data_IF_387253183441
#
_entry.id   IF_387253183441
#
_cell.length_a   1.000
_cell.length_b   1.000
_cell.length_c   1.000
_cell.angle_alpha   90.00
_cell.angle_beta   90.00
_cell.angle_gamma   90.00
#
_symmetry.space_group_name_H-M   'P 1'
#
loop_
_entity.id
_entity.type
_entity.pdbx_description
1 polymer ?
#
# COMPACT_ATOMS: atom_id res chain seq x y z
N UNK A 1 -8.69 -1.09 23.21
CA UNK A 1 -6.70 -1.77 23.09
C UNK A 1 -6.22 -0.51 22.30
N UNK A 2 -5.25 -0.31 22.12
CA UNK A 2 -4.34 0.83 21.91
C UNK A 2 -4.30 0.38 20.16
N UNK A 3 -4.79 0.99 18.94
CA UNK A 3 -3.68 1.05 17.92
C UNK A 3 -2.96 1.86 18.04
N UNK A 4 -1.78 1.32 16.67
CA UNK A 4 -0.78 2.53 16.28
C UNK A 4 -0.45 2.24 14.79
N UNK A 5 -0.53 2.85 13.59
CA UNK A 5 -0.63 3.30 12.62
C UNK A 5 1.18 3.27 12.06
N UNK A 6 1.66 2.34 11.80
CA UNK A 6 3.32 2.20 11.44
C UNK A 6 3.34 2.73 9.74
N UNK A 7 2.53 3.61 9.35
CA UNK A 7 2.75 4.54 8.25
C UNK A 7 2.69 6.14 8.11
N UNK A 8 3.25 6.66 7.15
CA UNK A 8 3.35 8.15 6.80
C UNK A 8 2.30 8.39 5.59
N UNK A 9 1.53 7.62 5.48
CA UNK A 9 0.79 7.81 4.25
C UNK A 9 -0.82 8.48 4.71
N UNK A 10 -0.68 9.51 3.95
CA UNK A 10 -2.10 10.74 4.40
C UNK A 10 -3.21 9.56 3.96
N UNK A 11 -3.60 8.84 2.67
CA UNK A 11 -4.60 8.03 2.18
C UNK A 11 -5.02 7.08 3.77
N UNK A 12 -3.61 5.98 3.88
CA UNK A 12 -4.27 5.00 4.98
C UNK A 12 -4.55 5.62 6.46
N UNK A 13 -3.84 7.05 6.70
CA UNK A 13 -4.60 7.54 7.49
C UNK A 13 -5.80 8.15 7.44
N UNK A 14 -6.42 8.88 6.70
CA UNK A 14 -7.59 9.20 6.37
C UNK A 14 -8.62 7.45 6.09
N UNK A 15 -8.56 7.28 5.47
CA UNK A 15 -9.54 5.38 5.29
C UNK A 15 -9.89 5.66 6.88
N UNK A 16 -8.58 4.96 7.63
CA UNK A 16 -8.65 4.62 9.07
C UNK A 16 -9.89 5.55 10.02
N UNK A 17 -9.67 6.71 9.57
CA UNK A 17 -10.56 7.56 10.48
C UNK A 17 -11.57 7.52 9.85
N UNK A 18 -12.15 7.15 8.55
CA UNK A 18 -13.81 7.58 7.96
C UNK A 18 -13.87 6.61 8.48
N UNK A 19 -13.55 5.26 8.76
CA UNK A 19 -13.62 3.69 9.61
C UNK A 19 -14.30 3.78 10.55
N UNK A 20 -13.80 5.37 11.51
CA UNK A 20 -14.06 5.38 13.03
C UNK A 20 -12.75 4.61 13.92
N UNK A 21 -12.43 4.18 13.28
CA UNK A 21 -10.93 3.41 14.03
C UNK A 21 -9.96 4.34 14.35
N UNK A 22 -9.93 4.61 15.78
CA UNK A 22 -9.16 5.56 16.68
C UNK A 22 -7.57 4.78 16.46
N UNK A 23 -6.79 5.40 16.27
CA UNK A 23 -5.08 5.12 16.22
C UNK A 23 -4.55 6.40 16.85
N UNK A 24 -3.25 6.11 16.79
CA UNK A 24 -1.73 6.63 16.93
C UNK A 24 -1.13 6.56 15.81
N UNK A 25 -1.15 7.78 15.05
CA UNK A 25 0.33 7.43 13.95
C UNK A 25 1.86 7.35 14.16
N UNK A 26 2.49 6.72 13.73
CA UNK A 26 3.68 6.42 14.05
C UNK A 26 4.73 6.54 12.95
N UNK A 27 5.54 6.90 12.85
CA UNK A 27 6.53 6.70 11.60
C UNK A 27 7.68 5.54 11.49
N UNK A 28 7.31 4.88 10.74
CA UNK A 28 8.16 3.52 10.99
C UNK A 28 9.50 3.89 10.81
N UNK A 29 10.58 3.59 11.51
CA UNK A 29 12.25 3.17 11.40
C UNK A 29 12.39 2.52 10.16
N UNK A 30 11.91 1.54 9.56
CA UNK A 30 11.96 0.78 8.40
C UNK A 30 12.28 1.13 7.16
N UNK A 31 13.10 1.28 6.37
CA UNK A 31 13.05 1.76 5.43
C UNK A 31 12.02 1.04 4.20
N UNK A 32 11.48 1.65 3.24
CA UNK A 32 10.86 1.26 2.15
C UNK A 32 11.77 0.91 1.16
N UNK A 33 13.05 0.86 1.19
CA UNK A 33 14.09 -0.28 0.32
C UNK A 33 13.82 -1.57 0.48
N UNK A 34 13.52 -2.28 -1.31
CA UNK A 34 13.61 -3.27 -0.65
C UNK A 34 14.63 -4.14 -0.03
N UNK A 35 15.97 -3.72 -0.67
CA UNK A 35 17.04 -4.22 -0.32
C UNK A 35 17.52 -4.74 1.29
N UNK A 36 16.77 -3.46 2.28
CA UNK A 36 16.62 -3.58 3.69
C UNK A 36 16.02 -5.16 4.04
N UNK A 37 15.03 -5.37 3.67
CA UNK A 37 13.91 -6.87 3.72
C UNK A 37 14.51 -7.79 3.27
N UNK A 38 15.90 -8.12 2.69
CA UNK A 38 16.29 -9.41 1.98
C UNK A 38 15.96 -10.44 0.97
N UNK A 39 14.16 -9.20 0.46
CA UNK A 39 13.82 -10.19 -0.96
C UNK A 39 14.20 -9.22 -2.40
N UNK A 40 14.95 -9.78 -3.14
CA UNK A 40 14.90 -9.20 -4.62
C UNK A 40 13.11 -9.27 -5.11
N UNK A 41 12.80 -7.74 -5.34
CA UNK A 41 11.99 -7.44 -6.28
C UNK A 41 11.92 -8.30 -7.40
N UNK A 42 10.93 -8.67 -7.98
CA UNK A 42 10.66 -9.34 -9.12
C UNK A 42 10.21 -10.99 -8.73
N UNK A 43 10.15 -11.31 -7.92
CA UNK A 43 10.10 -13.09 -7.62
C UNK A 43 8.48 -13.69 -7.20
N UNK A 44 8.09 -12.80 -6.13
CA UNK A 44 6.94 -12.77 -5.33
C UNK A 44 6.53 -11.47 -4.43
N UNK A 45 5.61 -11.18 -5.34
CA UNK A 45 5.10 -9.43 -5.19
C UNK A 45 4.15 -9.30 -3.63
N UNK A 46 3.39 -10.80 -3.62
CA UNK A 46 2.67 -10.88 -2.45
C UNK A 46 3.83 -10.82 -0.82
N UNK A 47 4.76 -11.37 -1.31
CA UNK A 47 5.69 -11.67 0.33
C UNK A 47 6.82 -10.84 0.09
N UNK A 48 7.06 -9.69 -1.12
CA UNK A 48 8.03 -9.00 -1.15
C UNK A 48 6.91 -7.59 -0.39
N UNK A 49 5.91 -7.21 -0.69
CA UNK A 49 5.06 -6.50 0.18
C UNK A 49 4.35 -6.57 1.44
N UNK A 50 4.25 -7.98 1.88
CA UNK A 50 4.15 -8.94 3.41
C UNK A 50 5.50 -8.60 4.23
N UNK A 51 6.70 -8.63 3.30
CA UNK A 51 8.08 -8.52 4.29
C UNK A 51 8.13 -6.86 4.07
N UNK A 52 7.93 -6.01 3.71
CA UNK A 52 7.84 -4.63 4.19
C UNK A 52 6.92 -4.23 5.20
N UNK A 53 5.65 -4.47 5.16
CA UNK A 53 4.64 -4.23 6.03
C UNK A 53 4.93 -5.07 7.22
N UNK A 54 5.65 -5.86 7.84
CA UNK A 54 5.87 -6.82 8.92
C UNK A 54 7.33 -5.68 8.90
N UNK A 55 8.32 -5.54 8.56
CA UNK A 55 9.64 -4.15 8.82
C UNK A 55 9.11 -3.10 9.51
N UNK A 56 7.84 -2.54 9.05
CA UNK A 56 7.59 -1.12 9.20
C UNK A 56 6.39 -1.68 10.90
N UNK A 57 5.54 -2.60 10.99
CA UNK A 57 5.16 -2.72 12.24
C UNK A 57 5.91 -2.94 13.08
N UNK A 58 7.10 -3.81 12.71
CA UNK A 58 7.87 -3.98 14.05
C UNK A 58 8.80 -3.02 14.36
N UNK A 59 9.45 -2.28 13.30
CA UNK A 59 10.20 -0.78 14.38
C UNK A 59 9.56 0.01 14.80
N UNK A 60 8.19 -0.30 15.02
CA UNK A 60 7.11 0.57 15.78
C UNK A 60 6.93 -0.24 17.05
N UNK A 61 6.70 -1.77 16.83
CA UNK A 61 6.19 -2.47 18.22
C UNK A 61 7.72 -2.52 19.01
N UNK A 62 9.00 -1.87 18.79
CA UNK A 62 10.10 -1.87 19.96
C UNK A 62 10.00 -0.90 20.15
N UNK A 63 9.22 0.33 20.05
CA UNK A 63 8.68 1.46 20.74
C UNK A 63 7.93 1.45 21.77
N UNK A 64 6.58 0.41 21.30
CA UNK A 64 5.02 0.35 21.57
C UNK A 64 5.31 -0.73 22.69
N UNK A 65 5.14 -0.89 23.99
CA UNK A 65 5.21 -1.73 25.14
C UNK A 65 3.45 -2.41 25.24
N UNK A 66 2.62 -2.10 24.57
CA UNK A 66 1.28 -2.38 24.52
C UNK A 66 0.43 -2.31 23.59
N UNK A 67 -0.68 -2.90 23.17
CA UNK A 67 -1.24 -2.63 22.04
C UNK A 67 -1.18 -3.36 20.44
N UNK A 68 -1.62 -2.44 19.19
CA UNK A 68 -1.96 -3.49 18.51
C UNK A 68 -1.10 -2.52 17.35
N UNK A 69 -0.11 -3.00 16.33
CA UNK A 69 0.88 -2.21 15.22
C UNK A 69 -0.14 -3.00 14.09
N UNK A 70 -0.10 -1.76 13.08
CA UNK A 70 -0.43 -1.99 11.84
C UNK A 70 0.68 -1.35 11.00
N UNK A 71 1.07 -2.51 10.14
CA UNK A 71 2.27 -2.07 9.20
C UNK A 71 1.50 -2.28 7.86
N UNK A 72 1.94 -1.84 6.63
CA UNK A 72 1.12 -2.31 5.77
C UNK A 72 2.55 -1.46 4.55
N UNK A 73 2.67 -1.85 3.21
CA UNK A 73 2.98 -1.78 1.97
C UNK A 73 2.17 -2.28 0.98
N UNK A 74 2.74 -0.94 -0.25
CA UNK A 74 1.48 -1.34 -0.99
C UNK A 74 2.74 -1.31 -2.54
N UNK A 75 2.36 -2.43 -3.28
CA UNK A 75 3.30 -2.23 -4.87
C UNK A 75 2.00 -2.12 -5.95
N UNK A 76 2.65 -1.48 -7.32
CA UNK A 76 2.02 -1.61 -8.71
C UNK A 76 2.67 -3.15 -9.69
N UNK A 77 2.37 -4.01 -9.76
CA UNK A 77 3.07 -4.72 -10.60
C UNK A 77 2.37 -5.12 -11.79
N UNK A 78 3.59 -4.81 -12.75
CA UNK A 78 3.00 -4.81 -14.23
C UNK A 78 4.16 -6.21 -14.87
N UNK A 79 3.21 -7.26 -15.50
CA UNK A 79 4.15 -8.12 -16.13
C UNK A 79 4.72 -8.91 -15.26
N UNK A 80 6.23 -9.08 -15.11
CA UNK A 80 7.54 -9.42 -13.85
C UNK A 80 8.09 -8.10 -13.39
N UNK A 81 7.19 -7.00 -13.26
CA UNK A 81 8.22 -6.00 -12.78
C UNK A 81 7.26 -5.30 -11.56
N UNK A 82 7.97 -5.04 -10.37
CA UNK A 82 7.27 -4.30 -9.35
C UNK A 82 7.75 -2.30 -9.79
N UNK A 83 6.71 -1.64 -9.60
CA UNK A 83 6.69 -0.51 -10.10
C UNK A 83 6.35 0.25 -8.40
N UNK A 84 7.61 0.65 -8.35
CA UNK A 84 7.66 1.62 -6.80
C UNK A 84 7.02 3.28 -7.22
N UNK A 85 7.56 4.00 -6.53
CA UNK A 85 7.33 5.30 -6.93
C UNK A 85 8.35 6.20 -7.91
N UNK A 86 7.49 6.78 -8.67
CA UNK A 86 8.53 6.98 -9.69
C UNK A 86 9.63 8.71 -9.24
N UNK A 87 10.71 8.69 -9.15
CA UNK A 87 11.96 9.34 -8.73
C UNK A 87 12.11 10.41 -9.72
N UNK A 88 11.42 10.45 -11.03
CA UNK A 88 11.57 11.52 -11.63
C UNK A 88 10.27 11.09 -13.00
N UNK A 89 10.36 13.12 -13.77
CA UNK A 89 9.34 12.54 -14.91
C UNK A 89 9.69 11.94 -15.76
N UNK A 90 10.59 11.39 -16.09
CA UNK A 90 11.06 10.41 -17.11
C UNK A 90 10.29 9.27 -16.59
N UNK A 91 10.37 8.45 -15.45
CA UNK A 91 9.93 7.47 -14.72
C UNK A 91 8.68 7.39 -14.69
N UNK A 92 8.16 8.48 -14.07
CA UNK A 92 6.77 8.25 -14.10
C UNK A 92 6.24 8.09 -15.52
N UNK A 93 6.65 8.48 -16.88
CA UNK A 93 6.38 8.20 -17.50
C UNK A 93 6.00 7.07 -18.39
N UNK A 94 7.64 6.58 -18.34
CA UNK A 94 7.46 4.71 -18.16
C UNK A 94 6.76 4.37 -17.59
N UNK A 95 6.72 4.70 -16.46
CA UNK A 95 5.38 3.72 -15.96
C UNK A 95 3.99 3.63 -16.40
N UNK A 96 4.13 4.41 -16.41
CA UNK A 96 2.01 5.17 -17.58
C UNK A 96 2.11 4.48 -18.71
N UNK A 97 3.10 4.51 -19.60
CA UNK A 97 3.18 4.14 -20.94
C UNK A 97 3.05 2.27 -20.93
N UNK A 98 3.56 1.89 -19.68
CA UNK A 98 4.07 0.55 -19.24
C UNK A 98 2.61 0.07 -18.81
N UNK A 99 1.62 0.69 -18.14
CA UNK A 99 0.39 0.50 -17.68
C UNK A 99 -0.68 0.73 -18.96
N UNK A 100 -0.53 1.51 -19.94
CA UNK A 100 -1.50 1.70 -20.50
C UNK A 100 -2.00 0.89 -21.39
N UNK A 101 -3.22 0.81 -21.52
CA UNK A 101 -4.06 -0.50 -22.31
C UNK A 101 -3.90 -1.96 -21.84
N UNK A 102 -3.31 -2.06 -20.25
CA UNK A 102 -3.10 -3.02 -19.39
C UNK A 102 -3.78 -3.09 -18.37
N UNK A 103 -3.74 -4.50 -17.74
CA UNK A 103 -4.21 -4.73 -16.65
C UNK A 103 -3.24 -5.02 -15.67
N UNK A 104 -3.14 -4.83 -14.68
CA UNK A 104 -1.89 -4.54 -13.77
C UNK A 104 -2.42 -5.11 -12.27
N UNK A 105 -1.67 -5.21 -11.19
CA UNK A 105 -1.89 -5.94 -9.75
C UNK A 105 -1.53 -4.94 -9.09
N UNK A 106 -2.51 -4.74 -8.15
CA UNK A 106 -1.89 -3.89 -7.06
C UNK A 106 -1.72 -4.88 -5.77
N UNK A 107 -0.71 -5.11 -5.10
CA UNK A 107 -0.59 -5.96 -4.00
C UNK A 107 0.14 -5.21 -2.64
N UNK A 108 -0.90 -5.21 -1.63
CA UNK A 108 -0.20 -4.91 -0.77
C UNK A 108 -0.26 -6.22 0.43
N UNK A 109 0.52 -5.92 0.86
CA UNK A 109 0.74 -6.39 2.21
C UNK A 109 0.73 -5.68 3.71
N UNK A 110 -0.16 -6.96 4.76
CA UNK A 110 -0.60 -6.44 5.61
C UNK A 110 0.17 -7.19 7.09
N UNK A 111 0.89 -6.22 7.77
CA UNK A 111 1.37 -7.24 9.23
C UNK A 111 0.42 -6.43 10.45
N UNK A 112 -0.05 -7.29 11.23
CA UNK A 112 -0.67 -6.56 13.06
C UNK A 112 0.38 -7.31 13.46
N UNK A 113 0.96 -6.38 14.76
CA UNK A 113 1.60 -6.72 15.37
C UNK A 113 1.08 -6.91 16.78
N UNK A 114 0.68 -7.61 17.69
CA UNK A 114 0.56 -7.63 19.11
C UNK A 114 1.24 -7.60 20.41
N UNK A 115 1.08 -7.12 20.78
CA UNK A 115 2.11 -6.36 22.23
C UNK A 115 1.27 -6.33 23.59
N UNK A 116 1.90 -7.44 24.65
CA UNK A 116 3.50 -7.52 24.48
C UNK A 116 4.14 -8.64 24.06
N UNK A 117 3.17 -9.07 23.96
CA UNK A 117 3.60 -11.03 23.32
C UNK A 117 4.11 -11.28 22.24
N UNK A 118 4.09 -10.15 21.06
CA UNK A 118 5.08 -9.97 20.26
C UNK A 118 4.01 -10.98 18.82
N UNK A 119 2.89 -11.07 19.03
CA UNK A 119 2.06 -11.58 18.11
C UNK A 119 2.42 -11.51 16.57
N UNK A 120 2.56 -11.95 15.76
CA UNK A 120 2.64 -11.16 14.34
C UNK A 120 1.63 -11.77 13.26
N UNK A 121 0.65 -11.24 13.15
CA UNK A 121 -0.03 -11.61 12.08
C UNK A 121 0.23 -10.73 10.48
N UNK A 122 -0.11 -11.84 9.58
CA UNK A 122 0.70 -11.24 8.10
C UNK A 122 -0.63 -12.03 6.73
N UNK A 123 -1.06 -11.37 6.43
CA UNK A 123 -1.59 -11.52 5.08
C UNK A 123 -1.80 -10.28 3.97
N UNK A 124 -1.96 -10.60 2.79
CA UNK A 124 -1.62 -10.30 1.54
C UNK A 124 -3.09 -9.99 0.66
N UNK A 125 -3.16 -8.70 -0.15
CA UNK A 125 -3.92 -8.69 -1.28
C UNK A 125 -3.81 -8.23 -2.47
N UNK A 126 -4.66 -9.00 -3.08
CA UNK A 126 -4.67 -8.09 -4.57
C UNK A 126 -5.81 -8.15 -5.26
N UNK A 127 -5.48 -6.98 -5.91
CA UNK A 127 -6.37 -5.92 -7.01
C UNK A 127 -5.82 -6.00 -8.43
N UNK A 128 -6.57 -6.53 -9.49
CA UNK A 128 -6.15 -6.39 -10.68
C UNK A 128 -6.75 -4.70 -11.18
N UNK A 129 -5.86 -4.24 -11.20
CA UNK A 129 -6.61 -2.58 -12.34
C UNK A 129 -6.30 -2.82 -13.96
N UNK A 130 -7.51 -2.30 -14.88
CA UNK A 130 -7.38 -2.35 -16.18
C UNK A 130 -7.05 -0.96 -16.71
N UNK A 131 -6.12 -0.21 -17.28
CA UNK A 131 -6.28 0.86 -18.04
C UNK A 131 -6.71 0.89 -19.31
N UNK A 132 -7.26 2.10 -19.36
CA UNK A 132 -7.52 2.21 -21.16
C UNK A 132 -6.10 2.28 -21.83
N UNK A 133 -6.35 2.46 -22.74
CA UNK A 133 -5.43 3.14 -23.74
C UNK A 133 -5.23 4.41 -23.21
N UNK A 134 -3.54 5.29 -23.12
CA UNK A 134 -3.44 6.83 -22.85
C UNK A 134 -2.58 7.23 -23.91
N UNK A 135 -3.29 8.25 -24.45
CA UNK A 135 -2.15 8.86 -25.24
C UNK A 135 -1.25 9.93 -24.58
N UNK A 136 -0.29 9.85 -25.44
CA UNK A 136 1.12 10.51 -24.69
C UNK A 136 1.04 11.85 -24.43
N UNK A 137 0.47 13.31 -24.98
CA UNK A 137 -0.19 14.23 -24.26
C UNK A 137 -0.92 14.15 -22.95
N UNK A 138 -1.78 13.20 -22.85
CA UNK A 138 -2.70 12.46 -21.99
C UNK A 138 -1.22 12.32 -20.45
N UNK A 139 -0.57 11.83 -20.86
CA UNK A 139 0.32 11.24 -19.85
C UNK A 139 1.25 12.64 -19.34
N UNK A 140 1.71 13.17 -20.56
CA UNK A 140 2.69 14.20 -20.29
C UNK A 140 1.84 15.68 -19.38
N UNK A 141 0.56 15.63 -19.57
CA UNK A 141 -0.11 16.75 -18.69
C UNK A 141 -0.61 16.55 -17.40
N UNK A 142 -1.14 15.24 -17.22
CA UNK A 142 -0.40 14.00 -16.08
C UNK A 142 0.33 14.52 -14.68
N UNK A 143 1.68 13.95 -15.55
CA UNK A 143 2.83 13.94 -14.88
C UNK A 143 3.38 15.54 -14.89
N UNK A 144 3.00 16.52 -15.38
CA UNK A 144 3.10 17.90 -15.03
C UNK A 144 2.94 18.27 -13.64
N UNK A 145 1.54 17.44 -12.96
CA UNK A 145 1.06 17.28 -11.95
C UNK A 145 2.03 17.07 -10.62
N UNK A 146 1.89 17.23 -9.14
CA UNK A 146 2.53 16.77 -8.13
C UNK A 146 1.74 15.46 -7.79
N UNK A 147 0.93 14.90 -8.33
CA UNK A 147 0.22 13.29 -7.97
C UNK A 147 0.92 12.12 -8.31
N UNK A 148 1.41 12.06 -9.45
CA UNK A 148 2.59 10.93 -9.96
C UNK A 148 3.52 10.14 -8.51
N UNK A 149 4.12 11.72 -8.46
CA UNK A 149 5.39 11.49 -7.54
C UNK A 149 5.28 10.99 -6.01
N UNK A 150 3.92 10.51 -5.19
CA UNK A 150 4.07 9.75 -3.64
C UNK A 150 3.47 8.56 -4.00
N UNK A 151 3.20 8.10 -5.34
CA UNK A 151 2.57 6.56 -5.53
C UNK A 151 3.65 5.67 -6.29
N UNK A 152 2.71 4.27 -6.25
CA UNK A 152 3.30 3.26 -6.66
C UNK A 152 3.01 3.24 -8.11
N UNK A 153 3.58 2.96 -8.95
CA UNK A 153 3.43 2.99 -10.65
C UNK A 153 2.64 4.31 -10.84
N UNK A 154 3.34 4.99 -10.31
CA UNK A 154 2.52 6.97 -10.43
C UNK A 154 1.27 6.99 -10.72
N UNK A 155 0.36 6.58 -10.20
CA UNK A 155 -0.92 7.15 -10.25
C UNK A 155 -1.85 6.80 -9.09
N UNK A 156 -3.10 7.31 -8.88
CA UNK A 156 -3.82 7.60 -7.73
C UNK A 156 -5.17 7.39 -8.13
N UNK A 157 -5.84 5.99 -8.01
CA UNK A 157 -7.08 5.70 -8.40
C UNK A 157 -8.58 6.40 -7.88
N UNK A 158 -8.16 7.52 -7.06
CA UNK A 158 -8.88 8.47 -6.18
C UNK A 158 -8.74 9.82 -6.25
N UNK A 159 -7.85 10.11 -7.46
CA UNK A 159 -7.59 11.55 -7.95
C UNK A 159 -7.56 11.70 -9.84
N UNK A 160 -6.68 12.25 -10.07
CA UNK A 160 -7.33 12.58 -11.90
C UNK A 160 -6.88 11.46 -12.41
N UNK A 161 -6.22 10.61 -12.00
CA UNK A 161 -5.67 9.19 -12.35
C UNK A 161 -6.25 8.67 -12.37
N UNK A 162 -8.00 8.38 -11.84
CA UNK A 162 -9.34 7.87 -11.40
C UNK A 162 -9.59 7.60 -13.21
N UNK A 163 -9.46 8.54 -14.29
CA UNK A 163 -10.30 8.68 -15.50
C UNK A 163 -9.27 7.37 -16.68
N UNK A 164 -7.93 6.94 -16.25
CA UNK A 164 -7.53 6.47 -16.82
C UNK A 164 -8.01 4.57 -16.60
N UNK A 165 -8.40 4.42 -15.27
CA UNK A 165 -8.85 2.86 -15.46
C UNK A 165 -10.22 2.61 -15.95
N UNK A 166 -10.52 1.66 -16.49
CA UNK A 166 -11.45 1.14 -17.30
C UNK A 166 -11.96 0.14 -16.38
N UNK A 167 -11.27 -0.54 -15.58
CA UNK A 167 -11.92 -2.23 -14.78
C UNK A 167 -11.42 -2.30 -13.54
N UNK A 168 -11.59 -2.46 -12.62
CA UNK A 168 -11.14 -2.94 -11.35
C UNK A 168 -11.76 -4.35 -10.73
N UNK A 169 -10.78 -5.01 -10.35
CA UNK A 169 -11.19 -6.64 -10.00
C UNK A 169 -10.89 -7.04 -8.83
N UNK A 170 -11.77 -7.22 -7.49
CA UNK A 170 -11.46 -7.30 -6.46
C UNK A 170 -11.18 -5.92 -5.66
N UNK A 171 -10.13 -5.58 -4.42
CA UNK A 171 -10.77 -4.53 -3.46
C UNK A 171 -10.10 -3.64 -3.68
N UNK A 172 -11.35 -1.82 -4.19
CA UNK A 172 -10.90 -0.89 -4.35
C UNK A 172 -10.11 -0.27 -3.28
N UNK A 173 -10.58 -0.56 -2.35
CA UNK A 173 -10.03 0.49 -1.41
C UNK A 173 -8.35 -0.50 -1.01
N UNK A 174 -7.90 -1.73 -1.37
CA UNK A 174 -6.67 -2.28 -1.35
C UNK A 174 -5.81 -1.48 -2.76
N UNK A 175 -6.11 -0.90 -4.09
CA UNK A 175 -5.70 -0.07 -5.00
C UNK A 175 -5.58 1.36 -4.32
N UNK A 176 -6.34 1.69 -2.98
CA UNK A 176 -6.19 3.36 -2.20
C UNK A 176 -4.77 2.89 -1.20
N UNK A 177 -4.57 1.65 -1.29
CA UNK A 177 -3.33 1.63 -0.42
C UNK A 177 -3.42 0.69 1.38
N UNK A 178 -4.97 0.69 1.40
CA UNK A 178 -5.49 -0.06 2.66
C UNK A 178 -6.15 -1.58 2.32
N UNK A 179 -6.28 -2.37 2.31
CA UNK A 179 -7.35 -3.55 1.87
C UNK A 179 -8.21 -3.80 3.21
N UNK A 180 -9.06 -3.29 3.45
CA UNK A 180 -9.94 -2.81 4.64
C UNK A 180 -10.24 -4.02 4.99
N UNK A 181 -11.47 -5.11 4.42
CA UNK A 181 -11.52 -6.41 4.44
C UNK A 181 -10.79 -7.18 5.82
N UNK A 182 -9.48 -7.15 4.62
CA UNK A 182 -8.46 -8.11 5.08
C UNK A 182 -7.58 -7.49 6.56
N UNK A 183 -7.83 -6.02 6.59
CA UNK A 183 -7.17 -5.49 7.80
C UNK A 183 -7.86 -5.70 8.82
N UNK A 184 -9.02 -5.60 8.67
CA UNK A 184 -10.14 -6.25 9.85
C UNK A 184 -10.42 -7.51 10.28
N UNK A 185 -10.20 -8.32 9.40
CA UNK A 185 -9.27 -10.11 9.68
C UNK A 185 -9.19 -10.13 10.73
N UNK A 186 -7.63 -9.31 10.26
CA UNK A 186 -6.54 -9.83 11.01
C UNK A 186 -6.77 -8.74 12.46
N UNK A 187 -7.28 -7.58 12.74
CA UNK A 187 -7.64 -7.14 13.89
C UNK A 187 -8.08 -7.97 14.50
N UNK A 188 -9.05 -8.54 13.56
CA UNK A 188 -10.30 -9.45 15.23
C UNK A 188 -9.21 -10.67 15.61
N UNK A 189 -8.72 -11.12 14.74
CA UNK A 189 -7.76 -12.37 14.96
C UNK A 189 -6.10 -11.87 16.09
N UNK A 190 -6.09 -10.73 16.27
CA UNK A 190 -4.99 -10.04 16.86
C UNK A 190 -6.18 -9.47 18.63
N UNK A 191 -7.29 -10.20 18.55
CA UNK A 191 -8.56 -9.46 19.46
C UNK A 191 -8.88 -8.18 19.87
N UNK A 192 -8.47 -7.06 18.95
CA UNK A 192 -8.89 -6.02 18.59
C UNK A 192 -10.78 -6.38 18.32
N UNK A 193 -11.37 -5.17 18.74
CA UNK A 193 -12.95 -5.27 18.65
C UNK A 193 -13.59 -3.88 17.89
N UNK A 194 -14.06 -3.21 17.32
CA UNK A 194 -14.51 -2.31 17.33
C UNK A 194 -15.67 -1.94 18.63
N UNK A 195 -15.43 0.01 18.90
CA UNK A 195 -16.14 -0.15 19.70
C UNK A 195 -17.63 -0.09 19.14
N UNK A 196 -18.06 -0.20 20.58
CA UNK A 196 -19.84 -0.78 20.22
C UNK A 196 -20.41 0.38 19.37
#
# INVERSE_FOLDING_TARGET
MNIYLASTSPRRRDLLRRLGIRFQQMTPAASEKPEAVGHKAGSHPARYAVACARAKALSVAERTPAGVIIGIDTVVVCGKQILGKPRSRAEARKMLTMLSGRTHSVVSGVAVVRMPDKNVLTASETTEVTFRNLGAEEIERYIAGPEPYDKAGAYGIQEQASIFVSRVSGCLLNVVGLPVPLLLSLLKKAGWRPAS
#
